data_IF_708052735368
#
_entry.id   IF_708052735368
#
_cell.length_a   1.000
_cell.length_b   1.000
_cell.length_c   1.000
_cell.angle_alpha   90.00
_cell.angle_beta   90.00
_cell.angle_gamma   90.00
#
_symmetry.space_group_name_H-M   'P 1'
#
loop_
_entity.id
_entity.type
_entity.pdbx_description
1 polymer ?
#
# COMPACT_ATOMS: atom_id res chain seq x y z
N UNK A 1 -1.87 -13.94 63.37
CA UNK A 1 -2.92 -14.37 61.96
C UNK A 1 -2.75 -12.98 61.31
N UNK A 2 -3.11 -12.23 60.01
CA UNK A 2 -3.18 -11.01 59.96
C UNK A 2 -1.78 -10.16 59.48
N UNK A 3 -1.42 -10.16 57.65
CA UNK A 3 -1.67 -8.89 56.68
C UNK A 3 -1.24 -9.27 55.43
N UNK A 4 -2.10 -9.33 54.65
CA UNK A 4 -2.41 -8.95 53.77
C UNK A 4 -0.98 -9.17 52.19
N UNK A 5 -1.48 -9.60 51.05
CA UNK A 5 -1.22 -9.43 50.04
C UNK A 5 -0.72 -8.48 49.64
N UNK A 6 0.17 -8.65 48.76
CA UNK A 6 0.90 -7.26 47.63
C UNK A 6 1.54 -7.46 46.60
N UNK A 7 0.10 -7.86 45.90
CA UNK A 7 0.60 -7.96 44.28
C UNK A 7 0.72 -7.20 43.95
N UNK A 8 2.25 -7.12 42.99
CA UNK A 8 2.87 -5.94 42.33
C UNK A 8 2.65 -6.48 40.94
N UNK A 9 1.73 -6.14 40.31
CA UNK A 9 1.30 -6.10 39.03
C UNK A 9 2.39 -5.27 38.25
N UNK A 10 3.09 -5.80 37.68
CA UNK A 10 4.04 -5.16 36.37
C UNK A 10 3.19 -5.04 35.27
N UNK A 11 2.87 -3.57 35.03
CA UNK A 11 1.98 -3.01 34.04
C UNK A 11 3.35 -2.93 33.07
N UNK A 12 2.80 -3.89 31.69
CA UNK A 12 3.87 -3.59 30.58
C UNK A 12 3.45 -2.16 29.55
N UNK A 13 4.30 -1.25 29.72
CA UNK A 13 4.21 -0.37 28.84
C UNK A 13 4.72 -0.46 27.55
N UNK A 14 4.17 -1.43 26.91
CA UNK A 14 4.56 -0.37 25.02
C UNK A 14 3.89 -0.02 25.03
N UNK A 15 4.36 1.04 25.12
CA UNK A 15 4.44 2.52 24.36
C UNK A 15 4.75 2.41 22.53
N UNK A 16 4.03 1.98 21.87
CA UNK A 16 3.81 1.61 20.56
C UNK A 16 3.96 3.50 20.28
N UNK A 17 5.29 3.67 19.36
CA UNK A 17 4.92 4.77 18.49
C UNK A 17 4.41 4.77 17.27
N UNK A 18 3.77 5.61 16.86
CA UNK A 18 2.86 4.98 15.71
C UNK A 18 3.34 6.89 14.74
N UNK A 19 4.52 6.70 14.75
CA UNK A 19 5.09 7.80 13.94
C UNK A 19 5.05 8.00 12.29
N UNK A 20 3.14 8.60 12.25
CA UNK A 20 2.86 9.18 11.24
C UNK A 20 3.82 10.69 10.79
N UNK A 21 4.75 10.07 10.32
CA UNK A 21 5.49 11.42 9.60
C UNK A 21 6.32 10.83 8.31
N UNK A 22 5.76 11.38 6.74
CA UNK A 22 6.28 11.73 5.40
C UNK A 22 7.07 10.48 5.21
N UNK A 23 8.31 10.02 5.63
CA UNK A 23 9.04 9.22 5.15
C UNK A 23 8.98 7.55 5.81
N UNK A 24 7.75 7.71 6.83
CA UNK A 24 7.02 6.41 7.51
C UNK A 24 6.07 5.68 5.98
N UNK A 25 5.53 6.97 5.26
CA UNK A 25 4.58 6.37 4.36
C UNK A 25 5.36 5.00 3.53
N UNK A 26 6.26 6.02 2.65
CA UNK A 26 7.59 4.80 1.56
C UNK A 26 8.06 3.72 1.77
N UNK A 27 8.08 3.20 3.32
CA UNK A 27 8.11 2.39 4.15
C UNK A 27 7.01 1.47 3.90
N UNK A 28 6.07 2.12 4.85
CA UNK A 28 4.79 1.09 4.57
C UNK A 28 3.85 1.11 3.58
N UNK A 29 4.72 1.80 2.43
CA UNK A 29 3.98 1.56 1.06
C UNK A 29 5.12 0.40 0.50
N UNK A 30 6.42 0.12 0.83
CA UNK A 30 6.79 -0.85 0.61
C UNK A 30 6.92 -2.17 1.08
N UNK A 31 6.51 -1.76 2.48
CA UNK A 31 6.23 -3.33 3.39
C UNK A 31 4.47 -4.09 2.58
N UNK A 32 3.54 -2.81 2.23
CA UNK A 32 2.44 -3.57 1.80
C UNK A 32 2.60 -3.88 0.87
N UNK A 33 3.39 -3.74 -0.60
CA UNK A 33 3.64 -4.04 -1.81
C UNK A 33 4.55 -5.28 -1.82
N UNK A 34 5.63 -5.36 -1.16
CA UNK A 34 6.07 -6.52 -0.50
C UNK A 34 6.04 -8.06 -0.22
N UNK A 35 4.50 -7.60 0.51
CA UNK A 35 3.71 -8.52 1.42
C UNK A 35 3.11 -9.42 0.24
N UNK A 36 2.57 -8.81 -0.80
CA UNK A 36 1.92 -9.18 -1.76
C UNK A 36 2.65 -10.20 -2.97
N UNK A 37 3.76 -10.02 -3.02
CA UNK A 37 5.18 -10.85 -3.61
C UNK A 37 5.05 -11.57 -3.55
N UNK A 38 5.53 -12.56 -4.49
CA UNK A 38 5.69 -14.16 -4.13
C UNK A 38 7.54 -14.20 -3.12
N UNK A 39 8.48 -13.49 -3.86
CA UNK A 39 9.28 -13.17 -3.48
C UNK A 39 10.04 -11.95 -2.69
N UNK A 40 9.39 -11.85 -1.42
CA UNK A 40 9.31 -10.28 -0.69
C UNK A 40 10.71 -9.43 -0.80
N UNK A 41 11.94 -10.53 -0.51
CA UNK A 41 13.05 -9.72 0.11
C UNK A 41 13.93 -9.69 -1.33
N UNK A 42 13.18 -10.15 -2.91
CA UNK A 42 13.70 -9.59 -3.91
C UNK A 42 13.14 -8.24 -4.76
N UNK A 43 12.19 -7.60 -3.48
CA UNK A 43 11.47 -6.45 -4.16
C UNK A 43 12.53 -5.59 -4.33
N UNK A 44 12.41 -4.78 -5.43
CA UNK A 44 12.76 -3.75 -6.21
C UNK A 44 12.32 -2.79 -6.28
N UNK A 45 12.18 -1.58 -6.13
CA UNK A 45 11.20 -0.36 -5.96
C UNK A 45 12.40 0.64 -6.82
N UNK A 46 11.20 1.28 -7.68
CA UNK A 46 11.61 2.74 -8.45
C UNK A 46 10.71 3.60 -8.71
N UNK A 47 10.96 4.68 -9.39
CA UNK A 47 9.88 5.66 -9.66
C UNK A 47 9.20 6.23 -8.66
N UNK A 48 9.39 6.23 -7.26
CA UNK A 48 8.41 6.23 -6.54
C UNK A 48 8.05 7.68 -5.85
N UNK A 49 6.54 8.05 -6.25
CA UNK A 49 6.06 9.19 -6.67
C UNK A 49 4.72 9.60 -5.49
N UNK A 50 4.36 10.47 -5.21
CA UNK A 50 3.49 10.80 -3.70
C UNK A 50 2.66 12.30 -4.15
N UNK A 51 1.61 11.61 -4.65
CA UNK A 51 0.81 12.95 -4.15
C UNK A 51 -0.34 12.69 -3.50
N UNK A 52 -0.60 13.83 -2.65
CA UNK A 52 -1.86 14.13 -1.42
C UNK A 52 -1.64 12.34 -0.60
N UNK A 53 -2.36 11.75 -0.19
CA UNK A 53 -2.48 10.21 0.37
C UNK A 53 -2.30 9.28 -0.22
N UNK A 54 -1.66 9.29 -1.67
CA UNK A 54 -1.12 8.34 -2.55
C UNK A 54 0.41 7.95 -2.79
N UNK A 55 0.57 7.04 -2.91
CA UNK A 55 2.14 5.95 -3.38
C UNK A 55 1.96 5.87 -4.40
N UNK A 56 2.97 6.30 -5.71
CA UNK A 56 2.35 4.94 -6.51
C UNK A 56 3.94 4.70 -6.87
N UNK A 57 4.32 4.05 -7.75
CA UNK A 57 5.87 3.60 -8.41
C UNK A 57 5.83 2.46 -8.93
N UNK A 58 7.01 1.46 -9.29
CA UNK A 58 7.14 0.54 -9.98
C UNK A 58 7.11 -0.51 -9.18
N UNK A 59 7.27 -2.00 -9.15
CA UNK A 59 8.04 -2.53 -8.52
C UNK A 59 8.84 -4.00 -8.98
N UNK A 60 9.78 -4.30 -8.76
CA UNK A 60 10.00 -6.26 -9.79
C UNK A 60 10.30 -6.87 -8.33
N UNK A 61 9.87 -8.12 -8.90
CA UNK A 61 10.17 -9.14 -7.96
C UNK A 61 10.34 -10.75 -8.54
N UNK A 62 11.15 -11.35 -7.99
CA UNK A 62 11.48 -13.12 -8.77
C UNK A 62 10.05 -13.68 -8.24
N UNK A 63 9.88 -14.44 -9.22
CA UNK A 63 8.59 -15.65 -9.09
C UNK A 63 9.30 -16.68 -8.53
N UNK A 64 8.39 -17.79 -8.51
CA UNK A 64 9.02 -19.03 -7.85
C UNK A 64 9.79 -20.30 -8.32
N UNK A 65 10.42 -19.50 -9.42
CA UNK A 65 11.50 -19.93 -10.28
C UNK A 65 12.86 -19.07 -10.44
N UNK A 66 12.68 -18.22 -9.34
CA UNK A 66 14.08 -17.14 -8.96
C UNK A 66 14.05 -16.55 -10.32
N UNK A 67 13.15 -16.26 -11.21
CA UNK A 67 13.52 -15.18 -12.12
C UNK A 67 12.84 -13.87 -11.95
N UNK A 68 13.42 -12.71 -12.22
CA UNK A 68 12.36 -11.15 -12.26
C UNK A 68 11.53 -11.11 -13.28
N UNK A 69 10.19 -10.60 -12.67
CA UNK A 69 9.40 -10.51 -14.07
C UNK A 69 8.82 -9.45 -14.52
N UNK A 70 9.54 -8.39 -14.32
CA UNK A 70 9.79 -6.93 -14.48
C UNK A 70 9.35 -5.71 -13.82
N UNK A 71 9.28 -4.77 -14.31
CA UNK A 71 8.81 -3.69 -13.11
C UNK A 71 7.25 -3.95 -13.47
N UNK A 72 6.27 -3.95 -12.49
CA UNK A 72 4.63 -3.45 -12.67
C UNK A 72 4.37 -2.39 -11.55
N UNK A 73 3.70 -1.24 -11.82
CA UNK A 73 3.39 -0.29 -11.70
C UNK A 73 2.48 -1.06 -9.86
N UNK A 74 2.60 0.05 -9.12
CA UNK A 74 1.76 0.07 -7.95
C UNK A 74 0.92 1.36 -7.48
N UNK A 75 0.32 0.95 -6.25
CA UNK A 75 -0.29 2.29 -5.88
C UNK A 75 -0.32 1.54 -4.69
N UNK A 76 -0.23 2.78 -3.26
CA UNK A 76 -0.75 2.40 -1.88
C UNK A 76 -1.16 4.06 -1.40
N UNK A 77 -2.62 3.45 -0.45
CA UNK A 77 -2.78 4.72 -0.04
C UNK A 77 -2.96 4.62 1.43
N UNK A 78 -2.13 6.13 1.93
CA UNK A 78 -1.66 6.22 3.71
C UNK A 78 -2.50 6.44 4.55
N UNK A 79 -4.01 6.94 3.62
CA UNK A 79 -5.12 7.15 4.76
C UNK A 79 -6.13 5.69 4.82
N UNK A 80 -6.07 4.75 3.53
CA UNK A 80 -6.84 3.47 4.18
C UNK A 80 -5.97 2.92 4.50
N UNK A 81 -4.50 2.33 4.25
CA UNK A 81 -3.54 1.74 3.61
C UNK A 81 -3.88 0.56 2.82
N UNK A 82 -4.82 0.97 2.16
CA UNK A 82 -5.04 0.27 0.89
C UNK A 82 -3.90 -0.03 -0.43
N UNK A 83 -3.39 -1.06 -0.43
CA UNK A 83 -2.66 -1.30 -1.63
C UNK A 83 -2.80 -2.04 -2.52
N UNK A 84 -2.20 -1.69 -4.20
CA UNK A 84 -2.31 -2.64 -5.40
C UNK A 84 -1.53 -2.63 -6.02
N UNK A 85 -1.52 -4.37 -6.61
CA UNK A 85 -0.23 -4.12 -7.61
C UNK A 85 -0.99 -4.69 -8.97
N UNK A 86 -0.37 -3.78 -10.24
CA UNK A 86 -0.97 -4.25 -11.50
C UNK A 86 -0.75 -5.58 -11.88
N UNK A 87 -1.87 -6.03 -12.32
CA UNK A 87 -2.16 -7.60 -12.65
C UNK A 87 -1.69 -8.01 -13.91
N UNK A 88 -0.94 -7.06 -14.56
CA UNK A 88 0.05 -7.15 -15.40
C UNK A 88 1.60 -8.49 -15.06
N UNK A 89 1.46 -8.49 -13.71
CA UNK A 89 2.43 -9.34 -12.93
C UNK A 89 2.05 -10.54 -13.15
N UNK A 90 1.08 -11.03 -13.31
CA UNK A 90 0.61 -12.31 -13.09
C UNK A 90 1.09 -13.35 -14.22
N UNK A 91 2.25 -14.88 -13.86
CA UNK A 91 2.67 -15.85 -15.11
C UNK A 91 1.00 -16.45 -15.48
N UNK A 92 0.77 -15.81 -16.86
CA UNK A 92 -0.06 -16.68 -17.94
C UNK A 92 0.44 -17.92 -17.70
N UNK A 93 -0.52 -18.58 -16.69
CA UNK A 93 -0.45 -20.66 -17.09
C UNK A 93 -1.93 -21.24 -16.87
N UNK A 94 -2.54 -20.74 -17.97
CA UNK A 94 -3.37 -21.70 -18.30
C UNK A 94 -4.78 -21.11 -19.32
N UNK A 95 -5.06 -21.61 -19.98
CA UNK A 95 -6.42 -21.06 -20.76
C UNK A 95 -7.55 -21.61 -20.48
N UNK A 96 -8.60 -21.62 -19.49
CA UNK A 96 -9.75 -22.10 -19.54
C UNK A 96 -10.68 -20.96 -18.67
N UNK A 97 -10.25 -20.74 -17.34
CA UNK A 97 -11.05 -19.72 -16.74
C UNK A 97 -10.85 -18.33 -16.56
N UNK A 98 -10.04 -17.24 -17.67
CA UNK A 98 -9.37 -16.27 -17.38
C UNK A 98 -9.95 -15.37 -17.58
N UNK A 99 -11.22 -14.79 -18.32
CA UNK A 99 -11.58 -13.51 -18.68
C UNK A 99 -11.78 -12.60 -17.53
N UNK A 100 -12.66 -13.45 -16.57
CA UNK A 100 -13.32 -12.72 -15.53
C UNK A 100 -12.49 -12.22 -13.97
N UNK A 101 -11.54 -13.48 -13.59
CA UNK A 101 -10.96 -12.99 -12.36
C UNK A 101 -9.39 -12.21 -12.80
N UNK A 102 -9.17 -11.95 -14.02
CA UNK A 102 -8.03 -10.89 -14.63
C UNK A 102 -8.75 -9.58 -14.42
N UNK A 103 -10.42 -9.39 -15.02
CA UNK A 103 -11.02 -8.90 -14.99
C UNK A 103 -11.57 -7.51 -13.96
N UNK A 104 -11.47 -8.67 -12.86
CA UNK A 104 -11.85 -8.56 -11.69
C UNK A 104 -10.47 -7.83 -10.59
N UNK A 105 -9.78 -8.53 -11.05
CA UNK A 105 -8.45 -7.69 -10.48
C UNK A 105 -7.67 -6.35 -11.03
N UNK A 106 -8.03 -6.50 -12.18
CA UNK A 106 -7.76 -5.17 -13.23
C UNK A 106 -8.70 -3.92 -12.86
N UNK A 107 -10.36 -4.64 -12.42
CA UNK A 107 -11.02 -3.28 -12.14
C UNK A 107 -10.61 -2.95 -10.70
N UNK A 108 -10.20 -3.99 -9.60
CA UNK A 108 -10.00 -3.59 -8.53
C UNK A 108 -8.42 -2.17 -8.34
N UNK A 109 -7.89 -2.73 -9.31
CA UNK A 109 -6.47 -1.91 -9.42
C UNK A 109 -7.12 -0.80 -10.51
N UNK A 110 -7.74 -0.88 -11.28
CA UNK A 110 -8.02 0.97 -11.63
C UNK A 110 -8.39 1.76 -11.00
N UNK A 111 -9.83 1.17 -10.07
CA UNK A 111 -10.27 1.51 -8.86
C UNK A 111 -9.97 2.10 -8.24
N UNK A 112 -8.62 1.68 -7.50
CA UNK A 112 -7.84 2.02 -6.74
C UNK A 112 -7.07 2.96 -7.30
N UNK A 113 -6.86 3.11 -8.42
CA UNK A 113 -5.86 3.93 -8.89
C UNK A 113 -6.46 5.00 -9.24
N UNK A 114 -7.84 4.94 -9.21
CA UNK A 114 -8.79 5.99 -9.76
C UNK A 114 -9.46 6.98 -8.13
N UNK A 115 -9.12 5.98 -7.21
CA UNK A 115 -9.58 6.61 -5.71
C UNK A 115 -8.19 7.23 -5.24
N UNK A 116 -6.99 7.00 -5.57
CA UNK A 116 -5.92 7.83 -5.46
C UNK A 116 -5.73 8.84 -5.97
N UNK A 117 -5.99 9.09 -7.56
CA UNK A 117 -6.35 10.26 -8.63
C UNK A 117 -7.19 11.06 -7.23
N UNK A 118 -8.56 10.93 -7.30
CA UNK A 118 -9.87 11.54 -6.50
C UNK A 118 -8.85 12.24 -5.12
N UNK A 119 -9.11 10.88 -4.97
CA UNK A 119 -8.03 11.46 -3.01
C UNK A 119 -7.16 12.40 -3.12
N UNK A 120 -5.83 12.65 -4.54
CA UNK A 120 -4.91 13.43 -4.63
C UNK A 120 -5.71 15.15 -5.18
N UNK A 121 -6.96 14.86 -5.92
CA UNK A 121 -7.57 15.97 -6.39
C UNK A 121 -8.33 16.60 -5.20
N UNK A 122 -9.04 15.59 -4.50
CA UNK A 122 -9.45 16.40 -2.87
C UNK A 122 -8.49 17.28 -2.08
N UNK A 123 -7.12 16.90 -1.81
CA UNK A 123 -5.91 17.11 -1.22
C UNK A 123 -5.27 18.25 -1.48
N UNK A 124 -5.47 18.96 -2.88
CA UNK A 124 -5.16 20.05 -3.22
C UNK A 124 -6.20 20.82 -3.19
N UNK A 125 -7.43 20.48 -3.46
CA UNK A 125 -8.68 21.35 -3.53
C UNK A 125 -8.56 22.31 -1.56
N UNK A 126 -8.35 20.95 -0.71
CA UNK A 126 -8.30 21.03 0.89
C UNK A 126 -7.19 22.13 1.14
N UNK A 127 -6.08 21.91 0.28
CA UNK A 127 -4.50 22.95 0.52
C UNK A 127 -4.80 24.37 -0.08
N UNK A 128 -6.16 24.35 -1.19
CA UNK A 128 -6.12 25.82 -1.45
C UNK A 128 -7.44 25.91 -1.55
N UNK A 129 -8.50 26.17 -0.58
CA UNK A 129 -9.43 26.53 -0.33
C UNK A 129 -10.20 28.16 -1.44
N UNK A 130 -9.16 28.52 -2.01
CA UNK A 130 -9.22 29.97 -2.26
C UNK A 130 -9.78 29.91 -3.89
N UNK A 131 -9.89 28.73 -4.49
CA UNK A 131 -10.02 28.12 -6.09
C UNK A 131 -11.60 27.75 -5.79
N UNK A 132 -12.39 27.40 -5.10
CA UNK A 132 -13.30 27.07 -4.49
C UNK A 132 -15.00 27.90 -4.80
N UNK A 133 -14.99 28.76 -5.42
CA UNK A 133 -16.19 29.71 -5.79
C UNK A 133 -16.04 30.62 -7.12
N UNK A 134 -16.03 30.52 -7.94
CA UNK A 134 -16.35 30.89 -9.54
C UNK A 134 -17.18 30.05 -9.81
N UNK A 135 -18.54 30.74 -9.14
CA UNK A 135 -20.43 30.87 -9.82
C UNK A 135 -20.07 31.73 -11.26
#
# INVERSE_FOLDING_TARGET
>A
MIRRIASIAAVSAMSGCSLVTGAANGDAARAAISSMLTDPESAQFKDLGSTGPCITGFVNARNRMGGYVGFQPFYYRTDTGEAGLSPAAMPYTGLADFETEQSQANIAYMNGEAQCRTAAIRALHDEHPEFGNAS
#
